data_IF_919251406260
#
_entry.id   IF_919251406260
#
_cell.length_a   1.000
_cell.length_b   1.000
_cell.length_c   1.000
_cell.angle_alpha   90.00
_cell.angle_beta   90.00
_cell.angle_gamma   90.00
#
_symmetry.space_group_name_H-M   'P 1'
#
loop_
_entity.id
_entity.type
_entity.pdbx_description
1 polymer ?
#
# COMPACT_ATOMS: atom_id res chain seq x y z
N UNK A 1 20.33 39.75 1.74
CA UNK A 1 21.16 39.48 0.55
C UNK A 1 21.14 40.13 -0.65
N UNK A 2 20.09 39.94 -1.44
CA UNK A 2 19.47 40.32 -2.49
C UNK A 2 19.95 41.77 -3.12
N UNK A 3 19.19 42.45 -2.08
CA UNK A 3 19.33 44.05 -1.90
C UNK A 3 20.86 44.26 -2.33
N UNK A 4 22.07 43.76 -1.67
CA UNK A 4 23.44 43.57 -1.91
C UNK A 4 24.32 42.96 -2.98
N UNK A 5 23.24 42.05 -3.51
CA UNK A 5 23.90 41.79 -4.67
C UNK A 5 23.47 42.37 -5.58
N UNK A 6 21.84 43.14 -5.88
CA UNK A 6 22.11 44.07 -7.10
C UNK A 6 22.38 45.52 -6.85
N UNK A 7 22.86 46.15 -5.71
CA UNK A 7 24.00 47.22 -5.42
C UNK A 7 25.36 47.09 -6.22
N UNK A 8 25.61 45.74 -6.06
CA UNK A 8 27.04 45.20 -6.65
C UNK A 8 26.70 45.03 -8.10
N UNK A 9 25.58 44.56 -8.63
CA UNK A 9 25.48 44.61 -10.38
C UNK A 9 25.27 45.87 -10.60
N UNK A 10 24.50 46.64 -9.80
CA UNK A 10 24.44 48.07 -10.43
C UNK A 10 26.05 48.69 -10.45
N UNK A 11 26.97 48.78 -9.50
CA UNK A 11 28.44 49.70 -9.87
C UNK A 11 28.72 48.70 -10.80
N UNK A 12 28.89 47.46 -11.35
CA UNK A 12 29.48 46.64 -12.35
C UNK A 12 28.92 47.68 -13.64
N UNK A 13 27.96 47.31 -13.51
CA UNK A 13 26.90 48.14 -14.93
C UNK A 13 27.80 49.74 -14.89
N UNK A 14 27.58 50.21 -13.99
CA UNK A 14 28.44 51.89 -14.03
C UNK A 14 29.57 51.63 -14.86
N UNK A 15 30.97 50.92 -14.16
CA UNK A 15 32.01 50.49 -14.97
C UNK A 15 31.54 49.70 -16.13
N UNK A 16 31.03 49.26 -16.77
CA UNK A 16 30.72 48.52 -18.04
C UNK A 16 30.54 49.44 -18.76
N UNK A 17 29.81 50.34 -18.48
CA UNK A 17 29.19 51.89 -19.37
C UNK A 17 30.83 52.79 -19.54
N UNK A 18 31.37 52.62 -18.74
CA UNK A 18 32.77 53.34 -18.52
C UNK A 18 33.58 53.03 -19.53
N UNK A 19 33.73 52.00 -19.60
CA UNK A 19 34.86 51.36 -20.22
C UNK A 19 34.04 50.82 -21.86
N UNK A 20 32.71 51.20 -22.06
CA UNK A 20 31.83 51.19 -23.31
C UNK A 20 32.42 53.00 -23.95
N UNK A 21 32.48 53.70 -22.96
CA UNK A 21 32.81 55.46 -23.43
C UNK A 21 34.32 55.38 -23.71
N UNK A 22 34.76 55.18 -22.77
CA UNK A 22 36.28 54.60 -23.32
C UNK A 22 37.09 54.25 -24.14
N UNK A 23 36.64 52.92 -24.80
CA UNK A 23 36.65 52.02 -26.07
C UNK A 23 35.82 53.36 -27.10
N UNK A 24 35.17 53.53 -27.34
CA UNK A 24 34.55 54.76 -28.14
C UNK A 24 35.53 55.82 -28.54
N UNK A 25 35.78 56.22 -27.32
CA UNK A 25 36.64 57.37 -27.06
C UNK A 25 38.19 56.83 -27.94
N UNK A 26 38.94 55.49 -27.49
CA UNK A 26 39.61 54.93 -28.67
C UNK A 26 39.72 54.28 -29.57
N UNK A 27 38.00 54.49 -30.24
CA UNK A 27 38.21 54.26 -31.43
C UNK A 27 37.95 55.53 -32.89
N UNK A 28 37.54 56.86 -31.74
CA UNK A 28 37.23 58.20 -32.55
C UNK A 28 39.00 58.87 -32.46
N UNK A 29 39.76 58.25 -31.86
CA UNK A 29 40.75 59.05 -31.99
C UNK A 29 42.00 58.79 -33.26
N UNK A 30 42.55 59.74 -33.52
CA UNK A 30 43.43 60.23 -35.06
C UNK A 30 44.18 58.91 -35.12
N UNK A 31 44.51 58.06 -34.29
CA UNK A 31 45.63 57.21 -34.16
C UNK A 31 45.46 56.12 -33.62
N UNK A 32 44.79 54.51 -33.97
CA UNK A 32 43.70 53.76 -33.72
C UNK A 32 45.14 52.63 -33.01
N UNK A 33 45.20 52.80 -31.73
CA UNK A 33 45.98 51.56 -30.99
C UNK A 33 45.46 50.71 -30.77
N UNK A 34 45.14 49.46 -31.31
CA UNK A 34 44.93 48.37 -31.78
C UNK A 34 44.89 47.51 -30.05
N UNK A 35 46.49 47.55 -29.51
CA UNK A 35 46.43 46.54 -28.29
C UNK A 35 45.17 47.21 -27.40
N UNK A 36 45.32 49.05 -27.61
CA UNK A 36 44.38 49.44 -26.17
C UNK A 36 43.07 49.40 -26.19
N UNK A 37 42.49 48.95 -27.34
CA UNK A 37 40.83 48.93 -28.32
C UNK A 37 41.02 46.99 -27.65
N UNK A 38 41.96 46.16 -27.88
CA UNK A 38 41.78 44.79 -27.22
C UNK A 38 41.79 44.78 -26.40
N UNK A 39 42.24 45.28 -25.24
CA UNK A 39 42.42 45.60 -23.67
C UNK A 39 41.28 45.82 -23.16
N UNK A 40 40.63 47.41 -23.26
CA UNK A 40 39.40 47.42 -23.15
C UNK A 40 38.20 46.19 -23.60
N UNK A 41 37.94 45.73 -24.75
CA UNK A 41 37.29 44.96 -25.08
C UNK A 41 37.46 43.09 -24.23
N UNK A 42 38.50 43.26 -23.84
CA UNK A 42 38.63 42.44 -22.74
C UNK A 42 38.30 42.45 -21.56
N UNK A 43 38.25 44.22 -21.20
CA UNK A 43 38.05 44.15 -19.71
C UNK A 43 36.34 44.86 -19.68
N UNK A 44 35.75 44.75 -20.63
CA UNK A 44 34.52 45.16 -21.24
C UNK A 44 33.66 43.60 -21.30
N UNK A 45 34.23 42.96 -21.56
CA UNK A 45 33.88 41.04 -21.97
C UNK A 45 33.88 40.52 -20.35
N UNK A 46 34.93 40.39 -19.62
CA UNK A 46 34.99 40.26 -18.40
C UNK A 46 33.74 41.12 -17.20
N UNK A 47 33.50 42.31 -17.57
CA UNK A 47 32.97 42.88 -17.04
C UNK A 47 31.38 42.69 -16.82
N UNK A 48 31.02 42.08 -18.50
CA UNK A 48 29.87 41.58 -18.89
C UNK A 48 29.54 40.27 -18.28
N UNK A 49 31.06 39.22 -18.34
CA UNK A 49 30.31 37.75 -17.47
C UNK A 49 30.40 37.80 -15.84
N UNK A 50 31.09 39.08 -15.46
CA UNK A 50 30.43 39.10 -13.88
C UNK A 50 29.17 40.07 -13.70
N UNK A 51 28.51 40.59 -14.67
CA UNK A 51 27.30 41.12 -14.76
C UNK A 51 26.55 39.58 -14.53
N UNK A 52 26.38 39.01 -15.99
CA UNK A 52 25.73 37.88 -15.68
C UNK A 52 25.80 37.04 -14.42
N UNK A 53 26.75 36.38 -14.20
CA UNK A 53 26.55 35.69 -12.96
C UNK A 53 26.12 36.10 -11.31
N UNK A 54 26.27 37.55 -11.57
CA UNK A 54 25.39 38.23 -10.33
C UNK A 54 23.97 38.54 -10.77
N UNK A 55 23.72 38.48 -11.95
CA UNK A 55 22.14 38.34 -12.42
C UNK A 55 21.45 36.94 -12.54
N UNK A 56 22.02 35.99 -12.60
CA UNK A 56 21.88 34.20 -12.40
C UNK A 56 21.80 34.21 -10.53
N UNK A 57 22.60 34.43 -9.73
CA UNK A 57 22.59 34.54 -8.03
C UNK A 57 21.25 35.29 -7.62
N UNK A 58 21.23 36.04 -8.52
CA UNK A 58 19.71 36.66 -7.78
C UNK A 58 18.37 36.47 -7.93
N UNK A 59 18.19 35.98 -9.60
CA UNK A 59 17.34 34.85 -9.92
C UNK A 59 17.21 33.83 -9.36
N UNK A 60 18.17 33.06 -8.78
CA UNK A 60 18.28 31.77 -8.19
C UNK A 60 17.73 31.86 -6.86
N UNK A 61 18.31 33.22 -6.09
CA UNK A 61 17.78 33.17 -4.52
C UNK A 61 16.69 33.92 -4.40
N UNK A 62 16.07 34.99 -5.51
CA UNK A 62 14.31 35.04 -5.92
C UNK A 62 13.66 33.68 -6.28
N UNK A 63 13.56 33.00 -6.83
CA UNK A 63 12.62 31.38 -6.92
C UNK A 63 12.98 30.57 -5.84
N UNK A 64 14.28 30.44 -4.71
CA UNK A 64 14.14 30.49 -3.86
C UNK A 64 13.43 30.97 -2.73
N UNK A 65 13.66 31.93 -2.50
CA UNK A 65 12.69 33.14 -1.66
C UNK A 65 10.84 32.79 -1.67
N UNK A 66 10.46 32.83 -3.30
CA UNK A 66 9.15 32.59 -3.86
C UNK A 66 9.25 31.09 -3.66
N UNK A 67 9.59 29.87 -3.81
CA UNK A 67 9.80 28.67 -3.17
C UNK A 67 8.96 29.01 -1.88
N UNK A 68 10.05 29.79 -0.91
CA UNK A 68 9.79 29.47 0.47
C UNK A 68 8.77 29.83 1.20
N UNK A 69 8.61 31.19 0.35
CA UNK A 69 6.95 31.89 1.14
C UNK A 69 5.76 30.72 0.24
N UNK A 70 5.97 30.25 -1.14
CA UNK A 70 4.80 29.09 -1.27
C UNK A 70 4.48 27.92 -0.53
N UNK A 71 5.92 27.65 0.18
CA UNK A 71 5.94 26.44 1.19
C UNK A 71 5.44 27.30 2.48
N UNK A 72 5.54 28.44 2.85
CA UNK A 72 4.57 29.16 4.32
C UNK A 72 3.15 29.20 3.78
N UNK A 73 2.85 29.43 2.48
CA UNK A 73 1.02 29.43 2.18
C UNK A 73 1.10 28.19 2.51
N UNK A 74 1.31 27.45 2.03
CA UNK A 74 0.94 25.83 1.74
C UNK A 74 0.63 25.40 3.02
N UNK A 75 1.53 25.73 4.36
CA UNK A 75 1.83 25.13 5.84
C UNK A 75 0.83 26.37 6.21
N UNK A 76 0.17 27.30 6.31
CA UNK A 76 -0.80 27.82 6.67
C UNK A 76 -1.82 27.05 6.30
N UNK A 77 -2.12 27.07 4.84
CA UNK A 77 -3.66 26.88 4.23
C UNK A 77 -3.45 25.11 4.71
N UNK A 78 -2.74 24.87 5.43
CA UNK A 78 -2.73 23.07 5.62
C UNK A 78 -3.50 23.07 7.19
N UNK A 79 -3.13 24.02 7.67
CA UNK A 79 -3.75 24.29 9.49
C UNK A 79 -5.31 24.34 9.44
N UNK A 80 -6.39 23.48 9.88
CA UNK A 80 -7.61 24.31 9.12
C UNK A 80 -7.88 25.00 10.49
N UNK A 81 -7.94 26.17 9.95
CA UNK A 81 -8.72 27.51 10.79
C UNK A 81 -10.66 26.61 11.05
N UNK A 82 -10.40 26.08 12.01
CA UNK A 82 -11.54 25.90 12.70
C UNK A 82 -11.84 25.09 13.32
N UNK A 83 -10.97 24.70 14.48
CA UNK A 83 -11.49 24.07 16.08
C UNK A 83 -11.18 25.46 17.03
N UNK A 84 -12.08 26.18 17.08
CA UNK A 84 -11.87 26.83 18.34
C UNK A 84 -11.88 26.34 19.56
N UNK A 85 -10.26 25.37 19.56
CA UNK A 85 -10.55 24.98 21.15
C UNK A 85 -9.86 26.01 21.83
N UNK A 86 -11.00 26.57 22.49
CA UNK A 86 -10.87 27.92 23.47
C UNK A 86 -9.62 27.82 24.33
N UNK A 87 -8.42 28.68 23.44
CA UNK A 87 -7.40 28.66 24.28
C UNK A 87 -7.26 28.77 25.51
N UNK A 88 -7.47 28.08 26.38
CA UNK A 88 -6.65 27.57 27.88
C UNK A 88 -5.40 28.59 27.80
N UNK A 89 -5.87 29.83 28.19
CA UNK A 89 -4.43 30.83 28.64
C UNK A 89 -3.88 30.08 29.70
N UNK A 90 -2.87 29.19 29.84
CA UNK A 90 -2.51 28.77 31.16
C UNK A 90 -1.70 29.84 31.53
N UNK A 91 -2.71 30.68 32.52
CA UNK A 91 -2.46 31.29 33.21
C UNK A 91 -1.38 31.41 34.83
N UNK A 92 -0.53 31.51 35.27
CA UNK A 92 0.00 30.94 36.47
C UNK A 92 -0.59 30.51 37.50
N UNK A 93 -0.68 29.17 37.50
CA UNK A 93 -2.12 28.40 38.47
C UNK A 93 -2.13 29.50 39.93
N UNK A 94 -3.33 30.00 39.62
CA UNK A 94 -4.00 30.23 41.34
C UNK A 94 -4.09 29.72 42.27
N UNK A 95 -4.39 28.56 42.13
CA UNK A 95 -4.53 27.63 42.93
C UNK A 95 -4.20 25.81 42.68
N UNK A 96 -2.72 25.75 42.54
CA UNK A 96 -2.58 24.32 42.58
C UNK A 96 -3.78 23.39 43.80
N UNK A 97 -4.33 21.99 43.18
CA UNK A 97 -4.82 21.03 43.84
C UNK A 97 -3.62 20.43 45.01
N UNK A 98 -2.51 20.27 44.63
CA UNK A 98 -1.52 19.63 45.74
C UNK A 98 -0.23 20.58 45.62
N UNK A 99 -0.41 21.03 46.75
CA UNK A 99 0.50 22.52 47.70
C UNK A 99 1.58 21.68 47.61
N UNK A 100 2.86 22.19 48.29
CA UNK A 100 4.33 21.77 48.79
C UNK A 100 4.12 22.01 50.00
N UNK A 101 3.77 21.46 51.47
CA UNK A 101 3.64 21.71 52.44
C UNK A 101 2.09 21.41 53.26
N UNK A 102 1.21 20.72 51.91
CA UNK A 102 0.02 20.28 52.58
C UNK A 102 0.04 18.90 53.45
N UNK A 103 0.01 18.76 54.40
CA UNK A 103 0.23 17.13 55.43
C UNK A 103 -1.45 16.76 55.30
N UNK A 104 -2.78 17.47 54.54
CA UNK A 104 -3.99 16.09 54.30
C UNK A 104 -4.10 15.42 52.81
N UNK A 105 -3.91 16.34 52.01
CA UNK A 105 -3.64 16.37 50.69
C UNK A 105 -2.49 16.07 50.13
N UNK A 106 -1.77 15.03 49.90
CA UNK A 106 -0.67 14.08 48.99
C UNK A 106 -0.98 13.72 47.63
N UNK A 107 -0.57 14.08 46.55
CA UNK A 107 -0.64 13.68 45.03
C UNK A 107 -0.94 11.63 45.39
N UNK A 108 0.20 11.31 45.94
CA UNK A 108 0.41 9.54 46.68
C UNK A 108 -0.30 8.80 47.57
N UNK A 109 -1.35 9.57 48.22
CA UNK A 109 -2.08 10.06 49.35
C UNK A 109 -3.54 9.43 48.52
N UNK A 110 -4.07 10.29 47.62
CA UNK A 110 -4.83 10.12 46.93
C UNK A 110 -4.79 9.00 45.85
N UNK A 111 -3.83 9.25 44.95
CA UNK A 111 -3.54 7.41 44.15
C UNK A 111 -3.68 6.42 44.71
N UNK A 112 -3.39 6.35 46.19
CA UNK A 112 -3.95 5.44 46.82
C UNK A 112 -5.47 4.79 47.61
N UNK A 113 -5.94 5.68 47.58
CA UNK A 113 -7.43 6.38 48.13
C UNK A 113 -8.05 6.03 46.71
N UNK A 114 -7.90 6.77 45.75
CA UNK A 114 -8.27 6.52 44.41
C UNK A 114 -8.76 5.05 43.84
N UNK A 115 -7.49 4.10 44.07
CA UNK A 115 -7.75 2.74 43.43
C UNK A 115 -8.60 1.94 44.91
N UNK A 116 -8.92 2.39 45.46
CA UNK A 116 -9.84 1.74 46.48
C UNK A 116 -11.36 2.66 46.74
N UNK A 117 -11.58 3.53 45.68
CA UNK A 117 -12.76 3.48 45.38
C UNK A 117 -13.45 5.30 45.77
N UNK A 118 -12.16 5.76 46.52
CA UNK A 118 -12.94 7.33 46.96
C UNK A 118 -12.80 8.34 45.61
N UNK A 119 -14.55 8.57 45.50
CA UNK A 119 -14.70 9.68 44.16
C UNK A 119 -13.96 10.68 44.31
N UNK A 120 -13.83 11.06 45.41
CA UNK A 120 -13.00 13.01 45.91
C UNK A 120 -11.65 12.32 45.61
N UNK A 121 -10.79 11.49 45.98
CA UNK A 121 -9.46 11.65 45.32
C UNK A 121 -9.11 11.23 44.38
N UNK A 122 -10.01 10.68 43.37
CA UNK A 122 -10.46 10.55 42.02
C UNK A 122 -10.31 11.58 41.29
N UNK A 123 -11.56 12.91 41.99
CA UNK A 123 -11.80 13.87 40.81
C UNK A 123 -10.44 15.03 41.06
N UNK A 124 -9.66 14.81 42.55
CA UNK A 124 -8.59 15.96 42.78
C UNK A 124 -6.93 15.46 41.84
N UNK A 125 -7.00 13.60 41.59
CA UNK A 125 -6.32 13.35 40.50
C UNK A 125 -6.54 14.13 39.24
N UNK A 126 -8.04 13.69 38.59
CA UNK A 126 -7.79 13.80 37.17
C UNK A 126 -7.90 15.78 37.57
N UNK A 127 -8.50 16.56 37.82
CA UNK A 127 -8.34 18.07 38.03
C UNK A 127 -6.97 18.38 37.90
N UNK A 128 -5.97 17.59 38.84
CA UNK A 128 -4.52 17.97 38.76
C UNK A 128 -3.67 17.58 37.43
N UNK A 129 -4.37 16.54 36.79
CA UNK A 129 -3.98 16.29 35.38
C UNK A 129 -4.40 17.00 34.39
N UNK A 130 -5.45 17.70 34.56
CA UNK A 130 -5.76 18.91 33.76
C UNK A 130 -4.97 19.83 33.85
N UNK A 131 -4.30 20.32 34.84
CA UNK A 131 -3.40 21.49 35.32
C UNK A 131 -2.16 20.99 35.23
N UNK A 132 -1.52 20.59 34.79
CA UNK A 132 0.07 19.99 34.88
C UNK A 132 -0.22 20.59 33.47
N UNK A 133 0.90 21.65 32.99
CA UNK A 133 1.84 22.30 31.99
C UNK A 133 2.79 21.97 32.39
N UNK A 134 2.99 20.71 32.90
CA UNK A 134 4.97 20.21 33.55
C UNK A 134 5.96 20.58 32.11
N UNK A 135 7.08 21.52 32.08
CA UNK A 135 7.84 21.20 31.34
C UNK A 135 8.38 19.38 31.15
N UNK A 136 8.25 19.33 29.98
CA UNK A 136 9.13 18.02 29.25
C UNK A 136 10.47 17.99 29.37
N UNK A 137 11.01 18.47 30.23
CA UNK A 137 12.48 18.63 29.96
C UNK A 137 13.04 17.43 31.06
N UNK A 138 13.93 16.44 30.43
CA UNK A 138 14.03 15.25 31.55
C UNK A 138 14.88 15.55 32.91
N UNK A 139 14.83 14.93 33.84
CA UNK A 139 15.49 15.52 34.84
C UNK A 139 14.40 16.87 35.99
N UNK A 140 13.32 16.94 35.37
CA UNK A 140 12.28 17.82 35.78
C UNK A 140 10.93 17.13 36.23
N UNK A 141 10.69 15.94 36.22
CA UNK A 141 9.47 15.41 36.18
C UNK A 141 8.84 15.11 35.56
N UNK A 142 9.09 15.37 34.12
CA UNK A 142 8.42 15.20 32.50
C UNK A 142 8.38 13.40 32.68
N UNK A 143 9.58 12.72 33.54
CA UNK A 143 9.30 11.17 33.47
C UNK A 143 8.38 10.15 33.97
N UNK A 144 7.34 11.30 34.67
CA UNK A 144 6.02 11.04 35.83
C UNK A 144 4.67 11.35 34.78
N UNK A 145 4.28 12.04 33.64
CA UNK A 145 4.07 12.67 33.05
C UNK A 145 3.63 11.77 31.84
N UNK A 146 2.92 10.64 31.58
CA UNK A 146 2.41 9.55 29.96
C UNK A 146 2.15 10.75 29.02
N UNK A 147 2.90 10.63 28.38
CA UNK A 147 2.47 11.71 26.78
C UNK A 147 1.41 11.06 26.55
N UNK A 148 0.38 12.02 27.11
CA UNK A 148 -1.05 11.93 26.81
C UNK A 148 -1.22 12.01 25.29
N UNK A 149 -0.84 12.66 24.42
CA UNK A 149 -0.69 12.29 22.60
C UNK A 149 -0.62 11.23 22.27
N UNK A 150 -0.09 10.06 23.18
CA UNK A 150 0.06 8.79 22.53
C UNK A 150 -1.55 7.89 22.81
N UNK A 151 -1.96 8.41 23.59
CA UNK A 151 -3.68 7.32 23.84
C UNK A 151 -4.58 8.17 22.82
N UNK A 152 -4.47 9.34 22.47
CA UNK A 152 -5.54 9.33 21.01
C UNK A 152 -5.33 9.16 19.43
N UNK A 153 -3.71 9.08 19.24
CA UNK A 153 -3.18 9.15 17.95
C UNK A 153 -2.97 7.82 17.84
N UNK A 154 -3.10 6.75 18.46
CA UNK A 154 -2.73 5.29 18.35
C UNK A 154 -3.18 4.92 16.58
N UNK A 155 -2.15 5.20 15.79
CA UNK A 155 -2.51 4.93 14.13
C UNK A 155 -2.17 2.96 14.28
N UNK A 156 -2.75 2.45 14.10
CA UNK A 156 -3.09 0.83 13.69
C UNK A 156 -1.78 -0.04 12.94
N UNK A 157 -1.16 -0.66 12.88
CA UNK A 157 -0.10 -1.55 11.64
C UNK A 157 -1.78 -1.68 10.55
N UNK A 158 -1.37 -0.81 9.49
CA UNK A 158 -1.95 -1.74 8.51
C UNK A 158 -1.72 -2.70 7.69
N UNK A 159 -2.39 -3.35 7.76
CA UNK A 159 -2.11 -4.51 7.25
C UNK A 159 -2.70 -4.77 5.76
N UNK A 160 -2.95 -6.03 4.33
CA UNK A 160 -3.26 -5.92 3.62
C UNK A 160 -4.77 -7.06 3.69
N UNK A 161 -5.70 -6.34 3.63
CA UNK A 161 -7.02 -7.11 3.15
C UNK A 161 -6.83 -8.33 2.69
N UNK A 162 -7.97 -9.52 2.28
CA UNK A 162 -8.66 -10.64 1.93
C UNK A 162 -8.43 -10.34 0.75
N UNK A 163 -8.63 -9.69 -0.09
CA UNK A 163 -9.11 -9.53 -1.17
C UNK A 163 -9.08 -10.51 -2.59
N UNK A 164 -8.54 -11.69 -2.17
CA UNK A 164 -8.42 -12.84 -3.05
C UNK A 164 -9.40 -13.50 -2.61
N UNK A 165 -9.37 -13.93 -0.82
CA UNK A 165 -10.71 -14.56 -0.85
C UNK A 165 -11.66 -14.64 -0.66
N UNK A 166 -11.70 -13.29 -0.90
CA UNK A 166 -13.42 -12.45 -0.45
C UNK A 166 -13.69 -12.58 -1.83
N UNK A 167 -13.12 -12.64 -2.90
CA UNK A 167 -13.67 -12.67 -4.65
C UNK A 167 -13.70 -14.43 -4.63
N UNK A 168 -13.66 -15.07 -3.87
CA UNK A 168 -14.67 -16.28 -4.26
C UNK A 168 -15.50 -17.26 -3.52
N UNK A 169 -16.55 -17.49 -4.06
CA UNK A 169 -17.74 -18.16 -3.37
C UNK A 169 -17.46 -18.68 -2.04
N UNK A 170 -17.95 -17.81 -1.37
CA UNK A 170 -18.35 -18.10 0.25
C UNK A 170 -19.06 -19.13 0.23
N UNK A 171 -18.99 -20.10 1.83
CA UNK A 171 -19.64 -20.72 2.02
C UNK A 171 -19.69 -21.11 3.59
N UNK A 172 -20.57 -21.35 4.43
CA UNK A 172 -20.16 -21.72 5.88
C UNK A 172 -19.54 -23.31 5.91
N UNK A 173 -18.31 -23.67 6.64
CA UNK A 173 -17.89 -25.01 6.69
C UNK A 173 -19.12 -25.39 7.79
N UNK A 174 -19.23 -26.75 7.18
CA UNK A 174 -20.24 -27.34 8.05
C UNK A 174 -19.92 -27.80 9.26
N UNK A 175 -19.88 -28.02 10.72
CA UNK A 175 -19.48 -28.45 11.67
C UNK A 175 -19.44 -30.47 11.68
N UNK A 176 -18.79 -30.44 12.41
CA UNK A 176 -17.93 -32.26 12.06
C UNK A 176 -17.36 -33.26 11.46
N UNK A 177 -16.93 -32.23 10.41
CA UNK A 177 -16.49 -32.93 8.75
C UNK A 177 -15.20 -32.70 8.74
N UNK A 178 -14.42 -33.69 8.47
CA UNK A 178 -13.02 -33.71 7.83
C UNK A 178 -12.50 -33.33 6.86
N UNK A 179 -13.74 -33.21 6.05
CA UNK A 179 -13.00 -32.93 4.52
C UNK A 179 -14.25 -32.69 3.37
N UNK A 180 -14.37 -31.98 2.73
CA UNK A 180 -15.78 -31.63 1.68
C UNK A 180 -15.39 -32.23 0.49
N UNK A 181 -16.39 -32.71 -0.06
CA UNK A 181 -16.25 -33.77 -1.54
C UNK A 181 -17.29 -33.21 -2.24
N UNK A 182 -17.22 -32.89 -3.35
CA UNK A 182 -17.51 -31.78 -3.70
C UNK A 182 -17.97 -33.14 -5.66
N UNK A 183 -19.15 -33.58 -6.04
CA UNK A 183 -18.96 -34.03 -7.14
C UNK A 183 -18.53 -33.24 -8.56
N UNK A 184 -18.30 -33.97 -9.19
CA UNK A 184 -18.16 -33.41 -10.75
C UNK A 184 -18.09 -34.78 -11.79
N UNK A 185 -18.63 -34.32 -12.87
CA UNK A 185 -19.23 -35.08 -13.91
C UNK A 185 -18.00 -34.85 -15.03
N UNK A 186 -16.77 -35.73 -15.39
CA UNK A 186 -15.64 -35.92 -16.02
C UNK A 186 -15.99 -35.96 -17.95
N UNK A 187 -16.81 -37.11 -18.00
CA UNK A 187 -17.55 -36.58 -19.49
C UNK A 187 -18.93 -36.92 -19.27
N UNK A 188 -19.52 -36.41 -20.66
CA UNK A 188 -21.27 -36.14 -21.02
C UNK A 188 -21.75 -37.59 -21.49
N UNK A 189 -22.70 -37.48 -21.96
CA UNK A 189 -23.39 -38.37 -22.86
C UNK A 189 -22.85 -37.63 -24.14
N UNK A 190 -22.70 -39.09 -24.87
CA UNK A 190 -22.22 -38.69 -26.30
C UNK A 190 -23.81 -38.85 -27.32
N UNK A 191 -23.73 -37.85 -28.12
CA UNK A 191 -25.13 -38.04 -29.28
C UNK A 191 -23.92 -37.72 -30.60
N UNK A 192 -24.54 -39.02 -31.47
CA UNK A 192 -23.91 -38.95 -32.80
C UNK A 192 -25.16 -38.91 -34.04
N UNK A 193 -24.33 -39.07 -34.76
CA UNK A 193 -25.68 -39.00 -36.44
C UNK A 193 -25.33 -40.16 -36.67
N UNK A 194 -26.10 -40.86 -37.02
CA UNK A 194 -26.46 -41.91 -37.58
C UNK A 194 -26.22 -42.25 -38.99
N UNK A 195 -25.20 -42.71 -39.14
CA UNK A 195 -24.21 -42.51 -41.01
C UNK A 195 -25.58 -43.82 -41.34
N UNK A 196 -25.87 -44.93 -41.12
CA UNK A 196 -26.61 -45.96 -42.27
C UNK A 196 -27.56 -46.34 -41.52
N UNK A 197 -28.52 -46.42 -41.65
CA UNK A 197 -29.82 -46.77 -41.70
C UNK A 197 -29.96 -48.36 -41.09
N UNK A 198 -31.29 -48.63 -39.72
CA UNK A 198 -30.99 -50.19 -39.52
C UNK A 198 -29.41 -50.59 -38.31
N UNK A 199 -28.51 -49.56 -38.29
CA UNK A 199 -27.35 -49.66 -37.31
C UNK A 199 -27.96 -49.32 -35.60
N UNK A 200 -27.13 -50.15 -34.56
CA UNK A 200 -27.19 -49.48 -33.43
C UNK A 200 -27.02 -48.31 -32.95
N UNK A 201 -27.64 -47.59 -32.66
CA UNK A 201 -27.05 -45.87 -32.26
C UNK A 201 -25.89 -46.17 -30.67
N UNK A 202 -24.91 -45.73 -31.06
CA UNK A 202 -23.80 -45.88 -29.71
C UNK A 202 -24.35 -45.43 -28.81
N UNK A 203 -24.23 -46.04 -27.60
CA UNK A 203 -24.33 -45.61 -26.33
C UNK A 203 -23.04 -44.87 -25.60
N UNK A 204 -23.84 -43.50 -24.90
CA UNK A 204 -23.09 -43.02 -24.31
C UNK A 204 -23.44 -42.64 -22.87
N UNK A 205 -21.99 -43.14 -21.52
CA UNK A 205 -22.18 -43.43 -20.68
C UNK A 205 -21.71 -41.79 -19.88
N UNK A 206 -22.40 -41.33 -18.82
CA UNK A 206 -22.11 -40.28 -17.96
C UNK A 206 -21.03 -40.61 -17.05
N UNK A 207 -19.94 -40.38 -16.65
CA UNK A 207 -18.82 -40.45 -16.17
C UNK A 207 -18.57 -39.43 -15.34
N UNK A 208 -18.72 -39.78 -13.80
CA UNK A 208 -18.61 -38.72 -12.89
C UNK A 208 -17.27 -39.37 -11.97
N UNK A 209 -16.73 -38.33 -11.07
CA UNK A 209 -16.06 -38.33 -10.45
C UNK A 209 -16.45 -37.51 -8.63
N UNK A 210 -15.51 -37.53 -7.64
CA UNK A 210 -15.56 -36.31 -6.73
C UNK A 210 -14.32 -35.66 -6.28
N UNK A 211 -14.28 -34.41 -6.05
CA UNK A 211 -13.41 -33.59 -5.72
C UNK A 211 -13.46 -33.39 -4.37
N UNK A 212 -12.34 -33.61 -3.44
CA UNK A 212 -12.06 -33.81 -2.37
C UNK A 212 -11.49 -32.83 -1.57
N UNK A 213 -11.02 -31.81 -0.60
CA UNK A 213 -10.60 -31.04 -0.01
C UNK A 213 -10.57 -31.26 1.82
N UNK A 214 -9.09 -31.12 2.12
CA UNK A 214 -8.88 -31.41 3.28
C UNK A 214 -9.58 -30.21 4.59
N UNK A 215 -9.76 -30.06 5.59
CA UNK A 215 -9.84 -28.64 6.42
C UNK A 215 -8.59 -28.46 6.67
N UNK A 216 -8.19 -26.97 6.66
CA UNK A 216 -7.03 -26.63 7.10
C UNK A 216 -7.74 -25.75 8.18
N UNK A 217 -6.27 -25.85 9.45
CA UNK A 217 -6.33 -24.74 10.42
C UNK A 217 -5.91 -23.64 10.45
N UNK A 218 -6.30 -22.60 10.68
CA UNK A 218 -5.50 -21.03 10.71
C UNK A 218 -5.55 -20.93 12.12
N UNK A 219 -4.22 -20.42 12.82
CA UNK A 219 -4.32 -20.06 14.16
C UNK A 219 -3.65 -18.83 14.05
N UNK A 220 -3.50 -18.05 14.86
CA UNK A 220 -2.50 -17.25 15.92
C UNK A 220 -2.55 -17.41 17.16
N UNK A 221 -1.40 -16.76 17.77
CA UNK A 221 -1.41 -17.03 19.42
C UNK A 221 -0.56 -15.33 19.83
N UNK A 222 -1.03 -14.80 20.50
CA UNK A 222 -0.12 -13.53 21.27
C UNK A 222 -0.12 -13.63 22.96
N UNK A 223 0.70 -13.94 23.19
CA UNK A 223 1.34 -13.34 24.54
C UNK A 223 1.22 -12.45 25.13
N UNK A 224 0.62 -11.50 26.40
CA UNK A 224 0.67 -10.40 26.91
C UNK A 224 1.23 -10.36 28.61
N UNK A 225 2.09 -9.69 28.26
CA UNK A 225 2.65 -9.76 30.04
C UNK A 225 1.30 -8.79 30.82
N UNK A 226 0.60 -9.03 31.75
CA UNK A 226 -0.25 -8.53 32.81
C UNK A 226 0.04 -7.05 33.88
N UNK A 227 1.47 -7.23 33.49
CA UNK A 227 2.10 -6.05 33.95
C UNK A 227 1.74 -4.51 32.83
N UNK A 228 1.86 -5.22 31.80
CA UNK A 228 1.35 -3.98 30.35
C UNK A 228 -0.02 -3.73 30.40
N UNK A 229 -0.98 -4.67 30.71
CA UNK A 229 -2.36 -4.78 30.57
C UNK A 229 -2.51 -3.29 31.70
N UNK A 230 -1.61 -3.66 32.58
CA UNK A 230 -2.96 -2.98 34.05
C UNK A 230 -2.15 -1.45 33.85
N UNK A 231 -0.81 -1.22 33.44
CA UNK A 231 -0.16 -0.08 33.10
C UNK A 231 -0.45 0.79 32.40
N UNK A 232 -1.05 0.12 31.09
CA UNK A 232 -1.42 0.71 29.57
C UNK A 232 -2.53 1.84 30.19
N UNK A 233 -2.90 3.17 29.27
CA UNK A 233 -3.90 4.05 29.63
C UNK A 233 -4.28 3.26 28.33
N UNK A 234 -3.94 2.62 27.76
CA UNK A 234 -5.06 1.82 26.41
C UNK A 234 -5.97 0.23 26.70
N UNK A 235 -7.08 0.27 25.64
CA UNK A 235 -7.41 -0.94 25.67
C UNK A 235 -6.44 -2.05 24.77
N UNK A 236 -5.25 -2.76 25.49
CA UNK A 236 -4.92 -3.45 24.47
C UNK A 236 -5.40 -4.41 23.92
N UNK A 237 -6.32 -4.89 25.08
CA UNK A 237 -6.87 -6.86 24.45
C UNK A 237 -7.75 -6.24 22.99
N UNK A 238 -8.56 -5.30 22.51
CA UNK A 238 -8.90 -5.25 21.72
C UNK A 238 -7.80 -4.96 20.63
N UNK A 239 -6.86 -3.72 20.83
CA UNK A 239 -6.19 -3.80 19.88
C UNK A 239 -5.05 -5.48 19.47
N UNK A 240 -4.85 -5.87 20.27
CA UNK A 240 -4.50 -6.98 20.08
C UNK A 240 -5.28 -8.38 19.45
N UNK A 241 -6.41 -8.52 19.78
CA UNK A 241 -7.29 -9.10 18.87
C UNK A 241 -8.04 -8.65 17.92
N UNK A 242 -8.09 -7.11 17.38
CA UNK A 242 -8.11 -6.69 16.26
C UNK A 242 -6.46 -6.73 15.12
N UNK A 243 -5.67 -6.74 15.97
CA UNK A 243 -4.47 -7.56 14.64
C UNK A 243 -4.19 -8.57 14.59
N UNK A 244 -4.77 -9.59 15.18
CA UNK A 244 -4.42 -11.76 15.41
C UNK A 244 -5.95 -11.41 14.39
N UNK A 245 -7.06 -10.85 14.32
CA UNK A 245 -8.04 -11.02 13.59
C UNK A 245 -7.55 -10.71 11.83
N UNK A 246 -7.20 -9.51 12.10
CA UNK A 246 -6.12 -8.87 10.40
C UNK A 246 -5.12 -9.69 9.74
N UNK A 247 -4.48 -10.53 10.97
CA UNK A 247 -3.24 -11.49 10.90
C UNK A 247 -3.67 -12.58 10.36
N UNK A 248 -4.98 -13.22 10.73
CA UNK A 248 -5.64 -14.32 10.33
C UNK A 248 -6.18 -14.28 8.70
N UNK A 249 -6.33 -13.03 8.45
CA UNK A 249 -7.64 -12.41 7.03
C UNK A 249 -5.94 -12.62 5.93
N UNK A 250 -4.98 -12.36 6.72
CA UNK A 250 -3.46 -12.14 5.94
C UNK A 250 -3.64 -13.85 5.12
N UNK A 251 -3.50 -14.46 6.38
CA UNK A 251 -3.33 -15.87 6.52
C UNK A 251 -3.91 -16.73 5.53
N UNK A 252 -5.30 -16.42 5.57
CA UNK A 252 -5.93 -16.91 4.96
C UNK A 252 -6.20 -16.82 3.52
N UNK A 253 -5.73 -15.60 3.04
CA UNK A 253 -5.56 -14.72 1.60
C UNK A 253 -4.38 -15.71 1.01
N UNK A 254 -3.13 -15.72 2.19
CA UNK A 254 -1.86 -16.47 1.34
C UNK A 254 -2.17 -17.50 1.18
N UNK A 255 -3.18 -18.44 2.20
CA UNK A 255 -3.13 -19.63 1.53
C UNK A 255 -3.71 -20.16 0.56
N UNK A 256 -5.37 -19.34 0.21
CA UNK A 256 -6.27 -19.53 -0.43
C UNK A 256 -5.01 -19.11 -1.98
N UNK A 257 -3.92 -18.40 -2.32
CA UNK A 257 -3.30 -17.81 -3.50
C UNK A 257 -2.00 -18.83 -3.74
N UNK A 258 -1.33 -19.16 -2.64
CA UNK A 258 -0.34 -19.98 -2.21
C UNK A 258 0.06 -21.00 -1.88
N UNK A 259 -1.09 -21.89 -1.33
CA UNK A 259 -1.20 -23.09 -0.56
C UNK A 259 -0.91 -23.99 -1.20
N UNK A 260 0.34 -25.05 -0.24
CA UNK A 260 0.68 -25.94 -0.98
C UNK A 260 -0.23 -27.23 -1.35
N UNK A 261 -1.12 -27.17 -0.77
CA UNK A 261 -2.38 -28.93 -0.65
C UNK A 261 -1.46 -30.12 0.14
N UNK A 262 -0.08 -29.64 1.25
CA UNK A 262 0.16 -30.33 1.71
C UNK A 262 0.49 -30.06 3.45
N UNK A 263 0.66 -30.74 3.75
CA UNK A 263 0.82 -30.07 5.80
C UNK A 263 -0.17 -29.60 6.26
N UNK A 264 -1.25 -30.12 5.89
CA UNK A 264 -2.29 -29.08 6.56
C UNK A 264 -2.49 -27.46 5.51
N UNK A 265 -2.03 -27.43 4.80
CA UNK A 265 -2.30 -26.42 3.83
C UNK A 265 -3.14 -26.40 2.63
N UNK A 266 -4.08 -25.46 2.70
CA UNK A 266 -4.70 -25.61 1.43
C UNK A 266 -4.45 -25.54 -0.06
N UNK A 267 -5.56 -26.07 -1.27
CA UNK A 267 -4.55 -25.78 -2.00
C UNK A 267 -5.01 -24.61 -2.91
N UNK A 268 -3.90 -23.80 -2.91
CA UNK A 268 -3.73 -22.92 -3.53
C UNK A 268 -3.97 -22.84 -4.72
N UNK A 269 -4.57 -21.28 -5.69
CA UNK A 269 -4.73 -20.70 -7.05
C UNK A 269 -3.37 -21.16 -7.55
N UNK A 270 -2.24 -21.11 -7.33
CA UNK A 270 -0.87 -21.50 -8.29
C UNK A 270 -0.67 -22.38 -7.74
N UNK A 271 -0.99 -23.95 -7.28
CA UNK A 271 -1.20 -25.13 -7.35
C UNK A 271 -2.03 -25.46 -8.37
N UNK A 272 -3.36 -25.09 -8.18
CA UNK A 272 -4.37 -26.03 -8.52
C UNK A 272 -4.63 -25.19 -10.33
N UNK A 273 -4.04 -24.25 -10.44
CA UNK A 273 -4.83 -23.64 -11.76
C UNK A 273 -3.62 -23.98 -12.73
N UNK A 274 -4.23 -23.69 -14.44
CA UNK A 274 -3.57 -24.09 -15.66
C UNK A 274 -2.38 -23.19 -15.65
N UNK A 275 -1.07 -23.00 -15.79
CA UNK A 275 -0.38 -22.09 -16.25
C UNK A 275 -0.14 -21.97 -17.54
N UNK A 276 -0.43 -20.38 -17.72
CA UNK A 276 -0.09 -19.59 -19.17
C UNK A 276 1.20 -18.87 -19.34
N UNK A 277 2.24 -19.22 -19.81
CA UNK A 277 3.79 -19.32 -19.80
C UNK A 277 3.73 -18.01 -20.71
N UNK A 278 4.67 -16.63 -19.41
CA UNK A 278 5.07 -15.25 -19.89
C UNK A 278 6.25 -15.33 -19.88
N UNK A 279 7.35 -16.26 -20.81
CA UNK A 279 8.89 -16.39 -20.56
C UNK A 279 9.49 -14.95 -22.04
N UNK A 280 10.27 -14.13 -21.15
CA UNK A 280 10.53 -12.99 -22.49
C UNK A 280 11.58 -12.34 -21.41
N UNK A 281 12.41 -11.90 -22.13
CA UNK A 281 13.60 -10.90 -21.92
C UNK A 281 13.14 -9.59 -21.74
N UNK A 282 12.45 -9.47 -22.42
CA UNK A 282 11.62 -7.49 -22.84
C UNK A 282 10.75 -7.31 -23.00
N UNK A 283 9.87 -7.83 -21.35
CA UNK A 283 8.27 -7.91 -20.81
C UNK A 283 7.94 -6.22 -20.85
N UNK A 284 6.65 -6.13 -21.99
CA UNK A 284 6.08 -5.33 -22.28
C UNK A 284 4.45 -5.17 -21.96
N UNK A 285 3.98 -4.26 -21.83
CA UNK A 285 2.60 -4.15 -21.50
C UNK A 285 1.47 -4.71 -22.91
N UNK A 286 2.10 -3.89 -24.21
CA UNK A 286 1.82 -4.04 -24.97
C UNK A 286 3.29 -3.77 -26.54
N UNK A 287 2.87 -4.79 -27.24
CA UNK A 287 4.46 -4.78 -28.06
C UNK A 287 3.89 -5.75 -29.54
N UNK A 288 4.57 -5.03 -30.32
CA UNK A 288 4.22 -5.80 -31.81
C UNK A 288 4.55 -7.49 -32.12
N UNK A 289 5.55 -7.83 -30.76
CA UNK A 289 5.74 -9.09 -30.90
C UNK A 289 4.53 -9.76 -29.73
N UNK A 290 3.70 -10.54 -30.34
CA UNK A 290 3.12 -11.44 -29.33
C UNK A 290 3.82 -11.92 -27.93
N UNK A 291 5.07 -12.66 -28.10
CA UNK A 291 5.54 -13.47 -26.95
C UNK A 291 6.35 -11.99 -25.82
N UNK A 292 6.24 -10.60 -26.37
CA UNK A 292 6.91 -9.63 -25.33
C UNK A 292 5.39 -8.87 -24.87
N UNK A 293 4.50 -8.78 -25.38
CA UNK A 293 3.05 -8.88 -24.95
C UNK A 293 2.31 -9.62 -23.76
N UNK A 294 2.39 -8.14 -22.95
CA UNK A 294 1.67 -9.17 -21.66
C UNK A 294 0.15 -9.24 -21.65
N UNK A 295 -0.21 -8.25 -22.64
CA UNK A 295 -2.03 -8.42 -23.25
C UNK A 295 -2.30 -9.32 -24.13
N UNK A 296 -1.47 -10.03 -24.59
CA UNK A 296 -1.62 -10.89 -25.75
C UNK A 296 -1.34 -12.15 -24.55
N UNK A 297 -1.16 -12.45 -23.19
CA UNK A 297 -1.02 -13.42 -22.36
C UNK A 297 -2.36 -13.02 -21.95
N UNK A 298 -2.92 -12.38 -21.10
CA UNK A 298 -4.40 -12.51 -21.06
C UNK A 298 -5.29 -12.41 -21.80
N UNK A 299 -5.35 -12.47 -23.08
CA UNK A 299 -5.92 -12.76 -24.05
C UNK A 299 -6.13 -14.13 -23.97
N UNK A 300 -4.49 -14.61 -24.08
CA UNK A 300 -4.75 -16.03 -24.47
C UNK A 300 -4.80 -17.08 -22.96
N UNK A 301 -4.87 -16.58 -21.64
CA UNK A 301 -5.44 -16.79 -20.76
C UNK A 301 -7.08 -16.69 -20.79
N UNK A 302 -7.88 -16.03 -21.37
CA UNK A 302 -9.06 -15.95 -21.71
C UNK A 302 -9.96 -17.21 -22.64
N UNK A 303 -8.51 -17.14 -23.73
CA UNK A 303 -9.25 -18.00 -24.50
C UNK A 303 -9.38 -19.20 -24.27
N UNK A 304 -8.48 -19.28 -23.71
CA UNK A 304 -7.64 -21.05 -22.93
C UNK A 304 -8.95 -21.68 -22.29
N UNK A 305 -9.32 -20.56 -21.29
CA UNK A 305 -10.53 -20.65 -20.09
C UNK A 305 -12.06 -20.87 -20.94
N UNK A 306 -12.49 -19.63 -22.00
CA UNK A 306 -13.20 -19.89 -23.16
C UNK A 306 -13.19 -21.06 -23.78
N UNK A 307 -12.50 -21.55 -23.99
CA UNK A 307 -12.16 -23.14 -25.22
C UNK A 307 -12.19 -24.56 -24.47
N UNK A 308 -11.63 -24.73 -23.33
CA UNK A 308 -11.57 -25.33 -21.94
C UNK A 308 -13.00 -25.90 -21.40
N UNK A 309 -13.58 -24.61 -20.40
CA UNK A 309 -14.34 -24.41 -19.57
C UNK A 309 -15.40 -24.07 -20.01
N UNK A 310 -15.83 -23.79 -21.54
CA UNK A 310 -16.55 -22.92 -22.21
C UNK A 310 -17.87 -22.12 -21.29
N UNK A 311 -16.55 -21.54 -20.70
CA UNK A 311 -17.36 -19.88 -19.78
C UNK A 311 -16.55 -19.06 -19.86
N UNK A 312 -16.84 -17.83 -19.81
CA UNK A 312 -15.70 -16.03 -19.80
C UNK A 312 -15.14 -15.86 -18.51
N UNK A 313 -13.69 -15.73 -18.40
CA UNK A 313 -13.51 -15.10 -17.65
C UNK A 313 -14.04 -14.05 -16.68
N UNK A 314 -13.87 -13.89 -15.17
CA UNK A 314 -15.10 -13.00 -14.66
C UNK A 314 -14.07 -11.95 -14.13
N UNK A 315 -12.68 -12.09 -13.97
CA UNK A 315 -11.92 -11.54 -13.02
C UNK A 315 -10.49 -11.72 -13.21
N UNK A 316 -9.40 -10.25 -12.95
CA UNK A 316 -8.22 -10.68 -13.22
C UNK A 316 -7.59 -10.10 -11.65
N UNK A 317 -6.56 -11.05 -11.00
CA UNK A 317 -6.18 -10.18 -9.66
C UNK A 317 -4.58 -10.63 -10.12
N UNK A 318 -4.23 -9.67 -9.54
CA UNK A 318 -2.74 -9.04 -9.45
C UNK A 318 -2.18 -8.61 -8.66
N UNK A 319 -0.80 -8.34 -8.64
CA UNK A 319 -0.31 -7.45 -7.37
C UNK A 319 -0.25 -5.84 -7.81
N UNK A 320 -0.39 -5.22 -6.81
CA UNK A 320 0.01 -3.73 -6.96
C UNK A 320 0.77 -3.06 -8.10
N UNK A 321 2.22 -3.55 -7.78
CA UNK A 321 3.76 -3.50 -8.47
C UNK A 321 3.28 -3.46 -9.85
N UNK A 322 2.27 -4.92 -10.25
CA UNK A 322 2.12 -5.38 -11.55
C UNK A 322 1.20 -4.43 -12.16
N UNK A 323 -0.06 -3.98 -11.25
CA UNK A 323 -0.85 -3.02 -11.80
C UNK A 323 0.00 -1.78 -12.13
N UNK A 324 0.46 -1.36 -11.33
CA UNK A 324 1.51 0.30 -11.66
C UNK A 324 2.02 -0.08 -13.14
N UNK A 325 2.88 -1.07 -13.38
CA UNK A 325 3.94 -1.13 -14.38
C UNK A 325 2.56 -1.07 -15.37
N UNK A 326 1.54 -1.29 -15.48
CA UNK A 326 0.64 -1.56 -16.45
C UNK A 326 -0.01 -0.15 -16.77
N UNK A 327 -0.43 0.38 -15.70
CA UNK A 327 -0.53 1.93 -15.64
C UNK A 327 0.22 2.53 -16.40
N UNK A 328 1.81 2.46 -16.30
CA UNK A 328 2.85 3.77 -16.53
C UNK A 328 2.82 3.46 -17.98
N UNK A 329 2.36 1.98 -18.67
CA UNK A 329 2.52 1.70 -20.53
C UNK A 329 2.48 2.70 -21.32
N UNK A 330 3.14 3.12 -22.30
CA UNK A 330 2.73 4.03 -23.34
C UNK A 330 2.87 3.41 -24.56
N UNK A 331 1.89 4.36 -25.17
CA UNK A 331 2.05 4.34 -27.11
C UNK A 331 3.38 4.42 -27.23
N UNK A 332 3.77 4.12 -28.74
CA UNK A 332 5.01 4.56 -29.68
C UNK A 332 4.74 5.89 -30.04
N UNK A 333 3.88 6.99 -29.39
CA UNK A 333 3.78 7.97 -29.51
C UNK A 333 3.85 8.58 -27.94
N UNK A 334 4.43 8.03 -26.91
CA UNK A 334 4.56 8.45 -25.85
C UNK A 334 3.45 8.77 -25.15
N UNK A 335 2.23 8.41 -25.55
CA UNK A 335 0.92 8.54 -25.11
C UNK A 335 0.53 7.36 -23.86
N UNK A 336 0.09 8.06 -22.42
CA UNK A 336 -0.53 6.71 -21.46
C UNK A 336 -1.24 5.61 -22.51
N UNK A 337 -1.32 4.36 -22.29
CA UNK A 337 -2.09 3.23 -22.91
C UNK A 337 -3.80 3.32 -21.66
N UNK A 338 -3.19 4.04 -20.74
CA UNK A 338 -4.27 3.86 -19.50
C UNK A 338 -4.78 5.26 -19.65
N UNK A 339 -6.22 5.56 -19.88
CA UNK A 339 -6.85 7.00 -19.22
C UNK A 339 -7.32 6.87 -18.12
N UNK A 340 -7.31 7.80 -17.29
CA UNK A 340 -8.46 7.62 -15.88
C UNK A 340 -9.56 8.14 -16.71
N UNK A 341 -10.44 7.82 -16.17
CA UNK A 341 -12.05 8.27 -16.38
C UNK A 341 -12.31 9.03 -17.79
N UNK A 342 -11.61 8.72 -18.94
CA UNK A 342 -12.36 8.91 -20.09
C UNK A 342 -12.65 8.17 -21.63
N UNK A 343 -13.74 8.45 -21.72
CA UNK A 343 -14.59 8.08 -23.11
C UNK A 343 -13.10 7.20 -24.09
N UNK A 344 -13.08 6.21 -24.74
CA UNK A 344 -13.39 6.01 -25.76
C UNK A 344 -11.79 5.62 -26.24
N UNK A 345 -10.97 6.41 -26.21
CA UNK A 345 -9.96 5.93 -27.35
C UNK A 345 -8.78 5.41 -26.60
N UNK A 346 -8.44 4.45 -25.97
CA UNK A 346 -7.57 3.42 -24.82
C UNK A 346 -7.76 2.61 -26.12
N UNK A 347 -6.55 2.47 -26.76
CA UNK A 347 -6.42 1.31 -27.69
C UNK A 347 -6.35 -0.20 -26.58
N UNK A 348 -5.77 0.40 -25.76
CA UNK A 348 -5.44 -1.47 -24.65
C UNK A 348 -6.32 -1.80 -23.86
N UNK A 349 -8.09 -1.03 -24.50
CA UNK A 349 -8.55 -1.35 -22.84
C UNK A 349 -8.59 -1.06 -21.71
N UNK A 350 -7.76 -0.54 -21.46
CA UNK A 350 -7.59 -0.66 -19.69
C UNK A 350 -7.78 0.36 -19.40
N UNK A 351 -8.80 1.02 -18.23
CA UNK A 351 -9.24 2.17 -17.65
C UNK A 351 -8.64 1.66 -16.06
N UNK A 352 -8.81 3.03 -14.98
CA UNK A 352 -8.11 2.32 -13.96
C UNK A 352 -7.23 3.52 -13.44
N UNK A 353 -6.95 3.45 -12.14
CA UNK A 353 -6.25 4.02 -11.27
C UNK A 353 -5.41 3.72 -10.39
N UNK A 354 -4.41 4.06 -10.02
CA UNK A 354 -3.31 3.18 -8.74
C UNK A 354 -4.14 2.99 -7.72
N UNK A 355 -3.89 2.13 -6.87
CA UNK A 355 -4.69 0.87 -5.74
C UNK A 355 -3.69 0.16 -5.08
N UNK A 356 -3.96 0.05 -4.20
CA UNK A 356 -3.03 -0.57 -2.94
C UNK A 356 -3.51 -2.11 -3.07
N UNK A 357 -4.94 -1.89 -2.69
CA UNK A 357 -5.96 -3.18 -2.61
C UNK A 357 -7.26 -3.20 -3.17
N UNK A 358 -7.81 -4.04 -3.29
CA UNK A 358 -9.13 -4.16 -4.09
C UNK A 358 -9.62 -3.66 -5.41
N UNK A 359 -10.53 -3.26 -6.35
CA UNK A 359 -10.66 -3.05 -7.51
C UNK A 359 -10.11 -1.50 -8.08
N UNK A 360 -9.51 -1.85 -9.17
CA UNK A 360 -8.14 -0.75 -9.22
C UNK A 360 -8.99 -0.71 -10.34
N UNK A 361 -9.40 -1.21 -11.15
CA UNK A 361 -9.81 -0.91 -12.56
C UNK A 361 -10.41 -2.33 -13.48
N UNK A 362 -10.34 -1.98 -14.94
CA UNK A 362 -10.57 -2.58 -16.32
C UNK A 362 -9.58 -3.06 -16.95
N UNK A 363 -8.81 -4.42 -17.34
CA UNK A 363 -8.47 -4.90 -18.70
C UNK A 363 -9.21 -5.74 -19.17
N UNK A 364 -9.26 -5.22 -20.44
CA UNK A 364 -9.99 -6.64 -21.91
C UNK A 364 -11.38 -6.54 -21.26
N UNK A 365 -11.96 -5.75 -20.94
CA UNK A 365 -13.28 -6.11 -20.64
C UNK A 365 -13.36 -6.58 -18.97
N UNK A 366 -12.57 -7.04 -18.89
CA UNK A 366 -12.78 -7.57 -17.09
C UNK A 366 -11.80 -6.75 -15.98
N UNK A 367 -12.82 -6.88 -14.69
CA UNK A 367 -12.73 -5.86 -13.85
C UNK A 367 -10.96 -6.27 -13.09
N UNK A 368 -10.35 -5.49 -12.99
CA UNK A 368 -9.22 -6.18 -11.79
C UNK A 368 -8.97 -5.42 -10.54
N UNK A 369 -8.37 -6.60 -9.72
CA UNK A 369 -8.56 -6.44 -8.43
C UNK A 369 -7.13 -6.55 -8.22
N UNK A 370 -6.16 -5.64 -7.07
CA UNK A 370 -5.38 -5.77 -6.74
C UNK A 370 -4.99 -6.38 -5.03
N UNK A 371 -3.90 -7.47 -5.38
CA UNK A 371 -3.87 -7.61 -3.93
C UNK A 371 -2.24 -8.03 -3.52
N UNK A 372 -1.73 -6.97 -2.10
CA UNK A 372 -0.75 -7.28 -2.00
C UNK A 372 -0.28 -8.88 -1.66
N UNK A 373 -1.39 -9.77 -1.41
CA UNK A 373 -0.43 -10.92 -0.59
C UNK A 373 -0.51 -11.63 -1.76
N UNK A 374 -0.60 -11.46 -3.02
CA UNK A 374 0.44 -11.98 -3.98
C UNK A 374 1.87 -12.39 -3.86
N UNK A 375 2.26 -13.51 -4.02
CA UNK A 375 3.69 -13.66 -3.84
C UNK A 375 4.81 -13.07 -4.98
N UNK A 376 5.43 -12.16 -4.55
CA UNK A 376 6.65 -11.57 -5.40
C UNK A 376 7.85 -11.91 -5.40
N UNK A 377 8.05 -13.17 -5.05
CA UNK A 377 9.25 -14.25 -4.84
C UNK A 377 9.15 -15.70 -5.56
N UNK A 378 8.50 -15.38 -6.65
CA UNK A 378 8.36 -17.01 -7.15
C UNK A 378 9.26 -16.93 -8.22
N UNK A 379 10.05 -17.88 -9.17
CA UNK A 379 10.66 -18.31 -9.86
C UNK A 379 11.79 -18.72 -9.34
N UNK A 380 12.72 -19.00 -10.45
CA UNK A 380 14.43 -19.53 -9.89
C UNK A 380 15.13 -18.42 -9.69
N UNK A 381 15.00 -17.76 -9.83
CA UNK A 381 15.56 -16.20 -9.23
C UNK A 381 14.74 -15.56 -7.92
N UNK A 382 13.38 -15.89 -7.65
CA UNK A 382 12.79 -15.51 -6.91
C UNK A 382 12.51 -14.13 -6.70
N UNK A 383 12.28 -13.56 -7.93
CA UNK A 383 12.02 -11.81 -7.99
C UNK A 383 10.67 -12.05 -9.23
N UNK A 384 9.93 -12.95 -9.54
CA UNK A 384 8.39 -13.07 -10.27
C UNK A 384 7.19 -13.01 -9.26
N UNK A 385 6.34 -12.23 -10.14
CA UNK A 385 4.71 -12.68 -9.46
C UNK A 385 4.09 -13.25 -10.32
N UNK A 386 2.80 -13.45 -9.93
CA UNK A 386 1.86 -14.13 -10.97
C UNK A 386 0.35 -12.77 -10.84
N UNK A 387 0.03 -13.54 -12.03
CA UNK A 387 -1.38 -13.12 -12.17
C UNK A 387 -2.52 -14.01 -12.64
N UNK A 388 -3.74 -13.88 -12.44
CA UNK A 388 -4.80 -14.64 -12.12
C UNK A 388 -5.90 -14.09 -13.06
N UNK A 389 -6.72 -15.00 -14.13
CA UNK A 389 -7.45 -14.54 -14.62
C UNK A 389 -8.72 -16.26 -14.52
N UNK A 390 -9.68 -15.50 -13.63
CA UNK A 390 -10.45 -16.98 -13.02
C UNK A 390 -12.25 -16.49 -13.45
N UNK A 391 -12.64 -17.72 -13.34
CA UNK A 391 -14.41 -17.39 -12.95
C UNK A 391 -14.31 -17.41 -11.64
N UNK A 392 -14.71 -17.17 -10.93
CA UNK A 392 -15.04 -16.94 -9.79
C UNK A 392 -16.24 -17.67 -9.24
N UNK A 393 -17.24 -18.12 -9.98
CA UNK A 393 -18.22 -19.46 -9.45
C UNK A 393 -17.77 -20.58 -9.53
N UNK A 394 -17.13 -20.68 -9.47
CA UNK A 394 -16.68 -22.63 -9.70
C UNK A 394 -15.32 -22.73 -8.71
N UNK A 395 -14.98 -21.30 -7.87
CA UNK A 395 -14.21 -21.64 -6.70
C UNK A 395 -14.62 -21.25 -5.14
N UNK A 396 -14.51 -22.80 -4.84
CA UNK A 396 -15.25 -22.58 -3.46
C UNK A 396 -14.45 -22.37 -2.15
N UNK A 397 -14.88 -21.88 -1.52
CA UNK A 397 -14.13 -21.07 0.22
C UNK A 397 -15.15 -21.66 0.69
N UNK A 398 -15.05 -22.80 1.58
CA UNK A 398 -15.93 -22.71 2.94
C UNK A 398 -14.56 -22.51 4.18
N UNK A 399 -15.68 -21.53 5.29
CA UNK A 399 -14.85 -21.15 6.34
C UNK A 399 -15.47 -21.19 7.50
N UNK A 400 -15.39 -21.62 8.54
CA UNK A 400 -16.08 -21.64 9.96
C UNK A 400 -15.86 -20.09 10.36
N UNK A 401 -16.82 -19.76 11.33
CA UNK A 401 -16.72 -18.82 12.28
C UNK A 401 -15.07 -18.54 13.06
N UNK A 402 -14.61 -17.49 13.50
CA UNK A 402 -13.34 -17.46 13.61
C UNK A 402 -13.98 -17.58 15.43
N UNK A 403 -12.81 -18.17 16.14
CA UNK A 403 -13.13 -18.02 17.21
C UNK A 403 -11.78 -17.81 17.88
N UNK A 404 -12.12 -16.30 18.87
CA UNK A 404 -10.96 -15.94 19.97
C UNK A 404 -11.17 -16.11 21.43
N UNK A 405 -10.26 -16.59 22.35
CA UNK A 405 -10.01 -16.84 23.17
C UNK A 405 -8.99 -16.61 23.74
N UNK A 406 -8.87 -15.73 24.92
CA UNK A 406 -7.98 -15.95 26.34
C UNK A 406 -8.13 -16.60 27.19
N UNK A 407 -6.54 -16.80 27.58
CA UNK A 407 -6.08 -17.90 28.58
C UNK A 407 -5.00 -16.87 29.87
N UNK A 408 -5.67 -17.04 30.61
CA UNK A 408 -4.70 -16.30 31.93
C UNK A 408 -4.12 -17.68 32.44
N UNK A 409 -4.36 -18.83 32.30
CA UNK A 409 -3.82 -19.92 33.31
C UNK A 409 -2.34 -20.46 32.27
N UNK A 410 -2.61 -20.36 31.40
CA UNK A 410 -1.33 -20.92 30.82
C UNK A 410 0.05 -20.86 30.62
N UNK A 411 -0.08 -19.54 31.12
CA UNK A 411 1.42 -18.99 31.39
C UNK A 411 1.35 -18.07 32.70
N UNK A 412 1.10 -18.46 33.88
CA UNK A 412 0.52 -18.04 34.63
C UNK A 412 1.96 -17.64 36.21
N UNK A 413 3.00 -18.58 35.20
CA UNK A 413 4.28 -18.55 35.58
C UNK A 413 4.96 -17.39 35.34
N UNK A 414 4.47 -17.00 34.17
CA UNK A 414 5.58 -15.84 33.38
C UNK A 414 4.19 -14.62 33.58
N UNK A 415 3.30 -14.67 34.79
CA UNK A 415 2.47 -13.09 34.53
C UNK A 415 2.07 -13.00 33.30
N UNK A 416 1.47 -14.10 32.30
CA UNK A 416 1.17 -13.13 30.91
C UNK A 416 0.19 -13.78 30.61
N UNK A 417 -0.66 -13.31 29.73
CA UNK A 417 -2.33 -13.87 29.21
C UNK A 417 -2.25 -14.18 27.71
N UNK A 418 -2.32 -15.57 27.51
CA UNK A 418 -2.52 -15.72 26.22
C UNK A 418 -3.64 -15.39 25.09
N UNK A 419 -3.54 -14.75 24.41
CA UNK A 419 -4.75 -14.45 23.23
C UNK A 419 -4.56 -15.46 22.06
N UNK A 420 -5.20 -15.91 21.40
CA UNK A 420 -5.23 -17.34 20.76
C UNK A 420 -6.94 -16.78 19.61
N UNK A 421 -6.64 -16.82 18.15
CA UNK A 421 -6.75 -16.68 17.11
C UNK A 421 -7.54 -18.21 16.36
N UNK A 422 -8.51 -18.67 16.07
CA UNK A 422 -8.43 -20.13 15.59
C UNK A 422 -9.96 -19.89 14.54
N UNK A 423 -9.15 -20.33 13.01
CA UNK A 423 -10.57 -20.68 12.21
C UNK A 423 -9.83 -21.73 11.12
N UNK A 424 -11.16 -22.76 10.66
CA UNK A 424 -11.25 -23.53 10.01
C UNK A 424 -11.54 -23.40 8.67
N UNK A 425 -10.85 -23.99 7.36
CA UNK A 425 -11.15 -23.26 6.05
C UNK A 425 -10.84 -24.44 5.41
N UNK A 426 -11.54 -24.47 4.19
CA UNK A 426 -11.42 -25.66 2.88
C UNK A 426 -11.55 -24.84 1.99
N UNK A 427 -10.71 -24.82 1.06
CA UNK A 427 -10.73 -24.36 -0.52
C UNK A 427 -10.56 -25.69 -1.60
N UNK A 428 -11.67 -25.09 -2.44
CA UNK A 428 -11.80 -26.73 -3.60
C UNK A 428 -11.79 -25.60 -5.36
N UNK A 429 -10.80 -25.48 -5.53
CA UNK A 429 -10.28 -24.66 -6.76
C UNK A 429 -10.38 -25.59 -7.98
N UNK A 430 -10.23 -26.61 -7.85
CA UNK A 430 -9.57 -27.52 -8.71
C UNK A 430 -10.85 -28.35 -8.85
N UNK A 431 -12.12 -28.19 -8.80
CA UNK A 431 -13.32 -28.76 -9.36
C UNK A 431 -13.26 -28.27 -10.72
N UNK A 432 -12.82 -27.37 -11.25
CA UNK A 432 -12.24 -27.22 -12.60
C UNK A 432 -11.37 -25.99 -13.00
N UNK A 433 -9.90 -26.99 -12.82
CA UNK A 433 -8.96 -26.02 -12.80
C UNK A 433 -8.16 -25.61 -14.06
N UNK A 434 -9.40 -25.55 -15.22
CA UNK A 434 -9.60 -24.94 -16.51
C UNK A 434 -10.34 -22.84 -15.90
N UNK A 435 -10.89 -22.97 -15.43
CA UNK A 435 -11.37 -21.91 -14.34
C UNK A 435 -10.50 -21.21 -13.66
N UNK A 436 -9.10 -21.69 -13.81
CA UNK A 436 -8.27 -20.95 -13.07
C UNK A 436 -6.90 -20.74 -14.31
N UNK A 437 -6.59 -19.47 -14.75
CA UNK A 437 -5.30 -19.22 -15.80
C UNK A 437 -4.41 -18.82 -15.02
N UNK A 438 -3.15 -19.37 -14.48
CA UNK A 438 -1.87 -18.60 -13.97
C UNK A 438 -1.08 -18.01 -15.25
N UNK A 439 -1.14 -17.06 -14.93
CA UNK A 439 0.04 -16.43 -16.21
C UNK A 439 1.38 -16.43 -15.09
N UNK A 440 2.24 -16.77 -15.48
CA UNK A 440 3.86 -16.87 -14.58
C UNK A 440 5.26 -16.89 -15.68
N UNK A 441 6.35 -16.71 -14.69
CA UNK A 441 7.26 -16.83 -16.08
C UNK A 441 8.53 -15.41 -15.93
N UNK A 442 9.32 -15.39 -16.35
CA UNK A 442 10.59 -14.60 -16.77
C UNK A 442 9.66 -12.93 -17.10
N UNK A 443 9.18 -13.02 -17.81
CA UNK A 443 8.32 -11.74 -17.78
C UNK A 443 7.95 -11.08 -16.76
N UNK A 444 7.27 -11.64 -15.68
CA UNK A 444 7.00 -11.63 -14.82
C UNK A 444 7.68 -11.15 -13.65
N UNK A 445 9.26 -10.60 -14.26
CA UNK A 445 10.07 -10.25 -13.51
C UNK A 445 9.75 -8.60 -12.22
N UNK A 446 9.96 -8.35 -11.17
CA UNK A 446 10.08 -6.54 -10.75
C UNK A 446 9.98 -5.87 -12.00
N UNK A 447 8.93 -4.91 -12.55
CA UNK A 447 8.96 -3.81 -13.17
C UNK A 447 9.93 -3.02 -12.53
N UNK A 448 10.82 -2.44 -13.39
CA UNK A 448 11.90 -1.30 -13.60
C UNK A 448 10.38 0.06 -14.30
N UNK A 449 10.78 0.70 -13.31
CA UNK A 449 10.14 1.94 -13.52
C UNK A 449 11.09 3.27 -13.85
N UNK A 450 10.86 3.59 -15.45
CA UNK A 450 12.38 4.29 -15.69
C UNK A 450 11.94 6.12 -15.71
#
# INVERSE_FOLDING_TARGET
MIERLRRDMNARIASYNELGVSLDAARSAETVDVAREADLIGQRSAANAEIQAISERITKLEAEAEADAAIERLSAQSHPVGSERSGVQVGAESNPVYRKGDTEVSYFRDLFKSSRGDDKARGRLSASQETRAGTSAAGSGGEFAPPLWLIDDFVGLARASRVTADLMRGETLPGGVASINLPKITAGSTVGVTQTQNTAITEGTITTTSVSSGIAEITGKQTLPIALLRQSGISLDSVILADLAAAYAVALDTQVISGSAANGQLRGLITAGTTVTYTTTQPAVVSATAVNSFYMKVLSAQAAMAGTRMAPADVIVMHPRRWSWVLGALDTANRPLVVPNGPAFNQAAVTGAPAAEGRAGELLGLPVFVDPNIPTNIGAATNQDVVFVLKRDDLWLYESAIETASFDATYADQNSILYRVLGFSAFIPHRHAASIQVINGTGLTAPAFA
#
